data_IF_442200643532
#
_entry.id   IF_442200643532
#
_cell.length_a   1.000
_cell.length_b   1.000
_cell.length_c   1.000
_cell.angle_alpha   90.00
_cell.angle_beta   90.00
_cell.angle_gamma   90.00
#
_symmetry.space_group_name_H-M   'P 1'
#
loop_
_entity.id
_entity.type
_entity.pdbx_description
1 polymer ?
#
# COMPACT_ATOMS: atom_id res chain seq x y z
N UNK A 1 6.55 14.89 4.97
CA UNK A 1 5.62 14.26 5.06
C UNK A 1 4.77 14.33 5.84
N UNK A 2 4.01 15.37 6.74
CA UNK A 2 2.94 15.48 7.82
C UNK A 2 1.96 14.50 7.66
N UNK A 3 1.15 14.67 6.56
CA UNK A 3 0.25 13.86 6.31
C UNK A 3 0.45 12.21 6.35
N UNK A 4 1.59 11.61 5.79
CA UNK A 4 1.68 10.53 6.29
C UNK A 4 1.59 9.81 7.92
N UNK A 5 2.39 10.69 8.61
CA UNK A 5 2.74 9.79 9.71
C UNK A 5 1.09 9.91 10.51
N UNK A 6 0.33 10.96 9.88
CA UNK A 6 -1.27 11.00 10.53
C UNK A 6 -1.48 9.54 10.16
N UNK A 7 -1.82 8.65 9.24
CA UNK A 7 -2.04 7.02 8.74
C UNK A 7 -1.86 6.58 10.04
N UNK A 8 -0.64 6.59 10.69
CA UNK A 8 -0.59 6.13 11.91
C UNK A 8 -1.76 5.67 12.97
N UNK A 9 -2.64 6.83 13.45
CA UNK A 9 -3.24 6.01 14.33
C UNK A 9 -4.51 5.42 13.55
N UNK A 10 -5.18 5.89 12.63
CA UNK A 10 -6.06 4.99 11.83
C UNK A 10 -5.37 3.73 11.67
N UNK A 11 -4.34 3.20 11.27
CA UNK A 11 -3.82 1.99 10.96
C UNK A 11 -3.24 1.50 12.15
N UNK A 12 -3.45 1.56 13.43
CA UNK A 12 -2.72 1.13 14.67
C UNK A 12 -4.13 1.05 15.79
N UNK A 13 -5.09 2.37 15.59
CA UNK A 13 -6.24 2.11 16.35
C UNK A 13 -8.14 1.69 16.47
N UNK A 14 -7.90 2.28 14.34
CA UNK A 14 -8.71 2.05 13.73
C UNK A 14 -9.78 2.85 14.35
N UNK A 15 -9.13 3.91 14.55
CA UNK A 15 -9.97 5.20 14.61
C UNK A 15 -9.46 6.58 14.53
N UNK A 16 -9.83 7.72 14.17
CA UNK A 16 -9.78 8.83 13.81
C UNK A 16 -9.55 9.94 14.80
N UNK A 17 -9.14 10.58 15.75
CA UNK A 17 -9.48 11.34 16.75
C UNK A 17 -9.22 13.01 16.46
N UNK A 18 -10.18 14.03 15.81
CA UNK A 18 -10.19 15.20 15.91
C UNK A 18 -10.40 15.86 16.72
N UNK A 19 -9.33 16.81 17.29
CA UNK A 19 -9.67 17.72 18.27
C UNK A 19 -9.77 19.49 17.50
N UNK A 20 -10.76 19.74 17.77
CA UNK A 20 -10.64 20.88 18.02
C UNK A 20 -11.04 22.12 19.02
N UNK A 21 -10.93 23.49 18.91
CA UNK A 21 -10.85 24.29 20.35
C UNK A 21 -11.57 24.19 21.67
N UNK A 22 -12.75 23.67 21.17
CA UNK A 22 -13.86 23.37 21.74
C UNK A 22 -14.58 22.17 22.14
N UNK A 23 -14.26 21.04 21.37
CA UNK A 23 -14.97 19.69 21.62
C UNK A 23 -13.58 18.67 20.69
N UNK A 24 -13.60 17.31 20.94
CA UNK A 24 -12.96 16.12 20.72
C UNK A 24 -13.85 15.15 20.35
N UNK A 25 -13.94 14.85 19.08
CA UNK A 25 -14.45 13.80 17.76
C UNK A 25 -13.89 12.19 17.94
N UNK A 26 -14.29 11.59 17.89
CA UNK A 26 -13.59 10.07 17.57
C UNK A 26 -14.87 10.10 16.21
N UNK A 27 -13.77 9.36 15.05
CA UNK A 27 -14.78 8.67 14.01
C UNK A 27 -14.13 7.42 14.08
N UNK A 28 -14.73 6.21 13.36
CA UNK A 28 -14.23 4.74 13.26
C UNK A 28 -13.40 5.01 12.01
N UNK A 29 -12.50 3.97 11.86
CA UNK A 29 -11.32 3.88 10.28
C UNK A 29 -11.09 2.51 10.43
N UNK A 30 -12.06 1.77 10.92
CA UNK A 30 -11.83 0.22 10.05
C UNK A 30 -11.77 0.01 8.56
N UNK A 31 -10.30 0.03 7.92
CA UNK A 31 -10.71 0.36 6.50
C UNK A 31 -9.47 -0.58 5.90
N UNK A 32 -8.87 -1.14 4.35
CA UNK A 32 -8.09 -1.81 4.10
C UNK A 32 -7.05 -0.63 3.53
N UNK A 33 -6.29 -0.33 3.74
CA UNK A 33 -5.15 0.58 3.25
C UNK A 33 -4.60 -0.01 1.75
N UNK A 34 -4.74 0.29 0.73
CA UNK A 34 -3.74 0.21 -1.06
C UNK A 34 -2.89 1.31 -1.01
N UNK A 35 -1.39 1.28 -0.96
CA UNK A 35 -1.39 2.02 -1.63
C UNK A 35 -0.06 1.69 -2.64
N UNK A 36 0.58 2.96 -3.28
CA UNK A 36 1.79 2.92 -4.47
C UNK A 36 2.58 3.61 -4.23
N UNK A 37 3.75 4.14 -4.38
CA UNK A 37 4.69 4.62 -4.59
C UNK A 37 5.69 4.50 -5.61
N UNK A 38 6.36 5.33 -6.11
CA UNK A 38 7.44 5.38 -7.11
C UNK A 38 8.37 5.19 -6.66
N UNK A 39 9.68 4.18 -6.89
CA UNK A 39 10.72 4.06 -6.14
C UNK A 39 12.02 4.94 -6.21
N UNK A 40 11.75 5.73 -7.02
CA UNK A 40 12.60 7.13 -7.27
C UNK A 40 11.26 8.72 -7.98
N UNK A 41 12.06 10.01 -7.72
CA UNK A 41 11.23 11.26 -8.12
C UNK A 41 11.11 11.06 -10.02
N UNK A 42 11.78 10.67 -10.48
CA UNK A 42 11.97 10.23 -12.00
C UNK A 42 10.75 8.79 -12.27
N UNK A 43 10.68 7.71 -11.09
CA UNK A 43 9.53 6.80 -11.46
C UNK A 43 10.84 5.66 -11.81
N UNK A 44 11.87 5.62 -12.75
CA UNK A 44 12.85 4.74 -13.50
C UNK A 44 13.51 3.73 -12.83
N UNK A 45 13.83 4.01 -11.51
CA UNK A 45 14.91 3.13 -10.77
C UNK A 45 13.92 1.66 -10.58
N UNK A 46 14.87 0.72 -11.00
CA UNK A 46 16.12 0.14 -10.82
C UNK A 46 16.76 0.52 -12.06
N UNK A 47 16.05 1.09 -13.28
CA UNK A 47 16.78 1.18 -14.64
C UNK A 47 17.58 1.92 -14.75
N UNK A 48 18.90 1.88 -14.65
CA UNK A 48 19.72 2.88 -14.48
C UNK A 48 19.81 3.67 -16.55
N UNK A 49 19.44 3.07 -17.18
CA UNK A 49 19.59 3.73 -18.75
C UNK A 49 18.37 4.61 -19.00
N UNK A 50 17.18 4.64 -17.90
CA UNK A 50 15.81 5.70 -18.07
C UNK A 50 16.55 6.44 -16.81
N UNK A 51 16.28 5.97 -15.57
CA UNK A 51 16.60 6.37 -14.67
C UNK A 51 17.72 7.86 -14.14
N UNK A 52 17.55 9.20 -13.91
CA UNK A 52 18.78 10.41 -14.16
C UNK A 52 18.41 10.81 -12.48
N UNK A 53 17.89 9.87 -11.69
CA UNK A 53 18.38 10.15 -10.24
C UNK A 53 19.55 9.69 -9.94
N UNK A 54 20.63 10.52 -9.06
CA UNK A 54 21.18 9.92 -8.32
C UNK A 54 21.30 9.07 -7.29
N UNK A 55 22.15 8.24 -6.37
CA UNK A 55 21.80 7.19 -5.24
C UNK A 55 21.08 7.71 -4.20
N UNK A 56 22.08 8.93 -3.85
CA UNK A 56 21.25 9.89 -2.84
C UNK A 56 20.31 10.47 -3.03
N UNK A 57 19.65 10.64 -4.28
CA UNK A 57 18.27 11.41 -4.91
C UNK A 57 17.47 9.93 -4.45
N UNK A 58 17.15 9.02 -4.69
CA UNK A 58 16.81 7.46 -4.26
C UNK A 58 16.67 7.28 -3.13
N UNK A 59 17.60 6.72 -2.72
CA UNK A 59 17.78 6.89 -0.83
C UNK A 59 16.96 8.22 0.03
N UNK A 60 16.89 9.02 -0.56
CA UNK A 60 16.39 9.99 0.29
C UNK A 60 14.62 10.13 0.09
N UNK A 61 14.24 9.69 -1.21
CA UNK A 61 12.98 9.84 -1.70
C UNK A 61 12.10 8.47 -1.13
N UNK A 62 12.59 7.27 -1.17
CA UNK A 62 12.49 5.88 -0.67
C UNK A 62 12.38 6.56 1.24
N UNK A 63 13.22 7.28 1.88
CA UNK A 63 13.63 7.08 3.00
C UNK A 63 12.34 8.65 3.46
N UNK A 64 11.30 8.67 2.72
CA UNK A 64 10.20 9.93 2.97
C UNK A 64 8.97 9.43 3.53
N UNK A 65 9.05 7.78 3.87
CA UNK A 65 7.72 7.45 4.51
C UNK A 65 8.32 6.71 5.28
N UNK A 66 7.47 6.93 6.48
CA UNK A 66 8.94 6.63 8.05
C UNK A 66 8.38 4.61 8.02
N UNK A 67 9.50 4.61 8.81
CA UNK A 67 9.65 3.01 9.41
C UNK A 67 8.14 2.37 9.99
N UNK A 68 7.35 3.05 10.96
CA UNK A 68 6.02 3.08 12.11
C UNK A 68 5.36 2.76 11.08
N UNK A 69 5.40 3.44 9.64
CA UNK A 69 4.17 3.26 8.85
C UNK A 69 3.69 2.43 7.57
N UNK A 70 5.70 1.81 7.37
CA UNK A 70 5.82 0.57 6.65
C UNK A 70 5.54 -0.56 7.58
N UNK A 71 5.89 -0.41 8.73
CA UNK A 71 6.06 -1.70 9.92
C UNK A 71 4.37 -1.83 9.54
N UNK A 72 3.32 -1.50 9.26
CA UNK A 72 1.79 -1.70 9.07
C UNK A 72 1.36 -2.09 8.17
N UNK A 73 2.55 -2.29 6.68
CA UNK A 73 1.84 -2.62 6.02
C UNK A 73 2.46 -3.49 5.30
N UNK A 74 1.14 -4.83 5.58
CA UNK A 74 1.46 -6.61 5.91
C UNK A 74 2.02 -6.95 4.56
N UNK A 75 1.85 -6.54 3.07
CA UNK A 75 1.71 -6.82 1.71
C UNK A 75 2.79 -6.01 0.95
N UNK A 76 3.74 -5.72 0.64
CA UNK A 76 4.85 -4.80 -0.49
C UNK A 76 5.37 -6.06 -1.30
N UNK A 77 4.46 -5.36 -2.64
CA UNK A 77 4.85 -5.94 -3.75
C UNK A 77 5.59 -5.02 -4.65
N UNK A 78 6.55 -5.47 -5.12
CA UNK A 78 6.74 -4.80 -6.26
C UNK A 78 6.40 -4.67 -7.52
N UNK A 79 6.02 -3.64 -8.21
CA UNK A 79 4.83 -3.34 -9.95
C UNK A 79 5.72 -3.69 -10.76
N UNK A 80 6.26 -4.68 -11.50
CA UNK A 80 7.50 -4.95 -12.88
C UNK A 80 6.15 -4.09 -14.03
N UNK A 81 6.69 -3.25 -14.26
CA UNK A 81 6.18 -2.88 -15.83
C UNK A 81 5.75 -3.80 -16.70
N UNK A 82 4.24 -3.67 -17.33
CA UNK A 82 3.89 -4.03 -18.15
C UNK A 82 3.95 -4.05 -19.64
N UNK A 83 4.17 -5.27 -20.48
CA UNK A 83 4.63 -4.88 -21.55
C UNK A 83 3.08 -4.49 -22.30
N UNK A 84 2.97 -4.08 -23.50
CA UNK A 84 1.98 -3.38 -24.15
C UNK A 84 1.25 -5.03 -24.38
N UNK A 85 1.57 -5.66 -25.00
CA UNK A 85 0.81 -7.15 -25.45
C UNK A 85 0.50 -7.50 -24.36
N UNK A 86 0.98 -7.80 -23.34
CA UNK A 86 0.53 -8.55 -21.79
C UNK A 86 -1.03 -6.99 -21.70
N UNK A 87 -0.64 -5.83 -21.69
CA UNK A 87 -1.78 -5.19 -21.36
C UNK A 87 -3.01 -5.71 -22.34
N UNK A 88 -3.29 -5.77 -23.47
CA UNK A 88 -4.04 -6.44 -24.41
C UNK A 88 -4.55 -7.58 -24.72
N UNK A 89 -3.52 -8.79 -23.74
CA UNK A 89 -3.57 -9.78 -23.62
C UNK A 89 -5.44 -10.43 -23.13
N UNK A 90 -5.97 -10.84 -23.55
CA UNK A 90 -7.75 -10.89 -22.93
C UNK A 90 -7.10 -12.45 -22.73
N UNK A 91 -6.70 -12.13 -21.34
CA UNK A 91 -6.99 -13.85 -20.44
C UNK A 91 -8.13 -14.00 -19.66
N UNK A 92 -8.25 -15.24 -19.14
CA UNK A 92 -9.51 -15.57 -18.04
C UNK A 92 -8.96 -15.08 -16.88
N UNK A 93 -9.05 -14.02 -16.40
CA UNK A 93 -8.80 -13.99 -15.15
C UNK A 93 -9.73 -14.18 -14.07
N UNK A 94 -9.98 -14.47 -13.17
CA UNK A 94 -10.17 -15.02 -11.74
C UNK A 94 -11.08 -14.24 -11.93
N UNK A 95 -12.62 -14.79 -11.38
CA UNK A 95 -13.48 -13.39 -11.03
C UNK A 95 -13.38 -13.28 -9.70
N UNK A 96 -13.60 -12.48 -9.06
CA UNK A 96 -13.83 -11.95 -7.27
C UNK A 96 -14.58 -13.15 -6.99
N UNK A 97 -15.83 -13.60 -7.86
CA UNK A 97 -16.28 -14.58 -6.81
C UNK A 97 -15.71 -16.02 -6.46
N UNK A 98 -15.01 -16.35 -7.76
CA UNK A 98 -14.07 -17.78 -7.50
C UNK A 98 -12.97 -16.96 -6.18
N UNK A 99 -11.83 -16.19 -6.55
CA UNK A 99 -10.88 -16.12 -5.01
C UNK A 99 -11.60 -15.89 -3.91
N UNK A 100 -12.78 -15.46 -4.06
CA UNK A 100 -13.53 -15.31 -2.37
C UNK A 100 -13.85 -16.85 -2.04
N UNK A 101 -14.45 -18.01 -2.98
CA UNK A 101 -14.65 -18.81 -2.68
C UNK A 101 -13.24 -19.76 -1.89
N UNK A 102 -12.11 -19.43 -2.43
CA UNK A 102 -10.95 -19.73 -1.88
C UNK A 102 -10.43 -19.12 -0.76
N UNK A 103 -11.27 -18.06 -0.31
CA UNK A 103 -10.37 -17.36 0.88
C UNK A 103 -11.48 -17.63 1.71
N UNK A 104 -12.37 -18.10 1.67
CA UNK A 104 -13.56 -18.54 2.94
C UNK A 104 -13.15 -19.95 2.71
N UNK A 105 -13.34 -21.06 2.23
CA UNK A 105 -12.35 -22.36 2.43
C UNK A 105 -11.51 -22.24 3.27
N UNK A 106 -10.26 -21.35 2.84
CA UNK A 106 -9.10 -21.38 4.07
C UNK A 106 -9.66 -20.61 5.54
N UNK A 107 -10.60 -19.98 5.63
CA UNK A 107 -10.81 -19.42 6.89
C UNK A 107 -11.64 -20.05 7.56
N UNK A 108 -12.83 -20.95 7.30
CA UNK A 108 -13.49 -22.37 7.89
C UNK A 108 -12.02 -23.71 8.35
N UNK A 109 -11.37 -23.68 7.57
CA UNK A 109 -10.11 -24.79 7.62
C UNK A 109 -9.33 -24.03 9.05
N UNK A 110 -9.15 -22.37 9.14
CA UNK A 110 -8.28 -21.90 10.29
C UNK A 110 -9.21 -21.70 11.31
N UNK A 111 -10.31 -21.64 11.31
CA UNK A 111 -11.61 -21.58 12.98
C UNK A 111 -11.55 -22.99 13.37
N UNK A 112 -11.04 -24.23 13.07
CA UNK A 112 -11.07 -25.71 13.51
C UNK A 112 -9.96 -26.19 14.57
N UNK A 113 -8.84 -24.57 14.06
CA UNK A 113 -7.32 -25.27 14.92
C UNK A 113 -7.37 -24.04 16.41
#
# INVERSE_FOLDING_TARGET
GKAIEILRQPLEEREVRISRLHRICTFPADTVLAAACNPCPCGFYPDRSRCRCSEWQVKRYLGRISRPILDRIDITVEAAPVSYEELRRKGQNESSAQIRSRVIRVQKLQAER
#
